data_IF_842982754741
#
_entry.id   IF_842982754741
#
_cell.length_a   1.000
_cell.length_b   1.000
_cell.length_c   1.000
_cell.angle_alpha   90.00
_cell.angle_beta   90.00
_cell.angle_gamma   90.00
#
_symmetry.space_group_name_H-M   'P 1'
#
loop_
_entity.id
_entity.type
_entity.pdbx_description
1 polymer ?
#
# COMPACT_ATOMS: atom_id res chain seq x y z
N UNK A 1 56.32 -70.26 -16.81
CA UNK A 1 55.85 -69.95 -15.38
C UNK A 1 56.50 -68.51 -14.88
N UNK A 2 55.19 -67.68 -14.85
CA UNK A 2 55.78 -66.31 -14.05
C UNK A 2 54.36 -65.72 -14.55
N UNK A 3 54.04 -65.66 -12.93
CA UNK A 3 52.71 -65.36 -12.26
C UNK A 3 52.63 -63.46 -12.22
N UNK A 4 52.22 -62.91 -13.42
CA UNK A 4 52.14 -61.36 -13.16
C UNK A 4 50.86 -61.23 -12.06
N UNK A 5 51.04 -60.26 -11.06
CA UNK A 5 50.53 -60.22 -9.90
C UNK A 5 50.14 -58.56 -10.46
N UNK A 6 48.30 -58.68 -10.72
CA UNK A 6 47.60 -57.21 -10.90
C UNK A 6 47.06 -56.99 -9.75
N UNK A 7 48.10 -55.60 -9.52
CA UNK A 7 47.92 -54.38 -8.87
C UNK A 7 46.57 -53.35 -9.07
N UNK A 8 45.22 -53.92 -8.77
CA UNK A 8 43.82 -53.16 -8.63
C UNK A 8 44.61 -51.59 -7.62
N UNK A 9 44.65 -50.86 -8.46
CA UNK A 9 44.82 -48.89 -7.30
C UNK A 9 43.34 -48.90 -7.44
N UNK A 10 42.34 -48.89 -6.18
CA UNK A 10 41.73 -48.19 -5.73
C UNK A 10 41.42 -46.72 -5.52
N UNK A 11 40.75 -46.00 -6.86
CA UNK A 11 40.83 -44.53 -6.72
C UNK A 11 39.77 -44.64 -6.18
N UNK A 12 40.13 -43.80 -4.71
CA UNK A 12 39.25 -43.27 -3.58
C UNK A 12 38.65 -42.38 -4.02
N UNK A 13 37.40 -41.62 -4.57
CA UNK A 13 36.91 -40.76 -4.91
C UNK A 13 36.77 -39.66 -3.51
N UNK A 14 37.27 -38.76 -3.38
CA UNK A 14 36.97 -37.88 -1.87
C UNK A 14 36.22 -37.11 -2.48
N UNK A 15 35.36 -37.04 -3.61
CA UNK A 15 34.47 -36.10 -3.58
C UNK A 15 33.09 -35.59 -3.32
N UNK A 16 32.66 -36.36 -2.17
CA UNK A 16 31.62 -36.31 -1.41
C UNK A 16 31.27 -34.91 -0.84
N UNK A 17 32.36 -34.55 0.04
CA UNK A 17 32.50 -33.45 0.50
C UNK A 17 32.20 -32.41 0.28
N UNK A 18 33.04 -31.86 -1.19
CA UNK A 18 32.78 -30.72 -2.47
C UNK A 18 31.40 -30.00 -2.87
N UNK A 19 31.20 -31.28 -3.27
CA UNK A 19 29.54 -31.10 -4.19
C UNK A 19 28.33 -30.90 -2.80
N UNK A 20 28.48 -31.48 -2.15
CA UNK A 20 27.80 -30.94 -0.67
C UNK A 20 28.00 -29.82 -0.02
N UNK A 21 28.73 -29.18 -0.19
CA UNK A 21 29.54 -27.67 -0.16
C UNK A 21 28.98 -26.52 -1.16
N UNK A 22 28.84 -27.04 -1.94
CA UNK A 22 28.33 -26.72 -3.23
C UNK A 22 26.55 -26.25 -3.19
N UNK A 23 26.24 -27.59 -3.31
CA UNK A 23 24.52 -27.32 -2.96
C UNK A 23 24.12 -26.94 -1.67
N UNK A 24 24.69 -26.86 -0.54
CA UNK A 24 24.55 -25.66 0.20
C UNK A 24 24.66 -24.48 -0.25
N UNK A 25 25.54 -24.24 -0.08
CA UNK A 25 26.28 -22.32 -0.62
C UNK A 25 25.37 -22.52 -2.20
N UNK A 26 24.66 -23.03 -2.73
CA UNK A 26 23.88 -22.74 -3.96
C UNK A 26 21.89 -22.48 -3.11
N UNK A 27 22.24 -23.19 -2.54
CA UNK A 27 20.53 -23.35 -1.61
C UNK A 27 20.49 -22.43 -0.93
N UNK A 28 21.91 -21.39 0.12
CA UNK A 28 21.74 -20.42 0.67
C UNK A 28 21.63 -19.30 0.05
N UNK A 29 22.00 -19.05 -1.44
CA UNK A 29 21.91 -18.21 -2.69
C UNK A 29 20.64 -17.79 -2.88
N UNK A 30 19.56 -18.88 -2.68
CA UNK A 30 18.58 -18.95 -3.45
C UNK A 30 17.19 -18.90 -2.24
N UNK A 31 17.92 -18.63 -1.03
CA UNK A 31 17.01 -18.03 0.34
C UNK A 31 17.61 -17.23 0.80
N UNK A 32 18.38 -15.83 -0.16
CA UNK A 32 18.19 -14.91 0.17
C UNK A 32 16.46 -14.26 -0.10
N UNK A 33 15.98 -13.87 0.47
CA UNK A 33 14.73 -13.06 0.33
C UNK A 33 14.54 -11.92 -0.86
N UNK A 34 14.19 -12.11 -1.40
CA UNK A 34 13.69 -11.04 -2.43
C UNK A 34 12.85 -10.26 -1.68
N UNK A 35 13.34 -9.26 -1.11
CA UNK A 35 12.97 -8.18 -0.03
C UNK A 35 12.05 -7.67 -1.41
N UNK A 36 10.49 -8.61 -1.46
CA UNK A 36 9.47 -7.91 -2.35
C UNK A 36 9.31 -6.66 -1.98
N UNK A 37 9.84 -5.50 -2.64
CA UNK A 37 9.97 -4.39 -2.89
C UNK A 37 8.42 -4.21 -2.70
N UNK A 38 7.55 -4.75 -2.46
CA UNK A 38 5.79 -4.66 -1.99
C UNK A 38 5.20 -3.33 -1.88
N UNK A 39 6.55 -1.89 -1.64
CA UNK A 39 5.63 -1.00 -1.39
C UNK A 39 5.32 -0.66 -2.55
N UNK A 40 3.88 0.04 -2.26
CA UNK A 40 3.28 0.34 -3.36
C UNK A 40 4.03 1.17 -4.22
N UNK A 41 4.87 0.83 -4.90
CA UNK A 41 5.83 1.66 -5.78
C UNK A 41 4.94 2.90 -6.33
N UNK A 42 4.53 3.88 -6.62
CA UNK A 42 4.61 4.93 -7.19
C UNK A 42 4.90 4.98 -8.61
N UNK A 43 6.30 4.42 -8.30
CA UNK A 43 6.89 4.59 -9.54
C UNK A 43 5.69 4.25 -11.13
N UNK A 44 4.74 3.57 -10.26
CA UNK A 44 3.59 3.52 -11.90
C UNK A 44 3.07 4.13 -11.86
N UNK A 45 3.14 5.46 -11.42
CA UNK A 45 1.66 6.35 -11.82
C UNK A 45 2.72 7.46 -12.26
N UNK A 46 1.73 8.67 -12.88
CA UNK A 46 2.27 9.80 -13.02
C UNK A 46 2.51 10.39 -11.96
N UNK A 47 3.25 11.53 -12.17
CA UNK A 47 3.46 12.62 -10.67
C UNK A 47 1.83 13.86 -10.72
N UNK A 48 1.45 14.06 -11.88
CA UNK A 48 0.75 15.36 -11.93
C UNK A 48 -0.64 14.15 -11.34
N UNK A 49 -1.35 15.01 -11.05
CA UNK A 49 -2.61 14.72 -10.24
C UNK A 49 -3.93 15.53 -11.38
N UNK A 50 -5.08 14.34 -11.40
CA UNK A 50 -5.31 14.99 -12.69
C UNK A 50 -7.34 14.46 -11.92
N UNK A 51 -8.09 15.05 -12.26
CA UNK A 51 -9.58 14.76 -12.45
C UNK A 51 -9.97 13.10 -13.50
N UNK A 52 -10.94 12.73 -13.24
CA UNK A 52 -11.35 11.70 -13.79
C UNK A 52 -12.73 11.59 -13.62
N UNK A 53 -13.58 11.80 -14.37
CA UNK A 53 -15.30 11.98 -14.30
C UNK A 53 -16.28 10.88 -15.52
N UNK A 54 -16.98 10.44 -13.98
CA UNK A 54 -17.53 9.35 -14.89
C UNK A 54 -18.61 8.82 -13.80
N UNK A 55 -19.13 7.83 -14.59
CA UNK A 55 -20.43 6.96 -13.54
C UNK A 55 -19.71 5.79 -13.10
N UNK A 56 -20.19 5.50 -11.93
CA UNK A 56 -19.31 4.48 -11.24
C UNK A 56 -20.19 3.31 -11.74
N UNK A 57 -19.55 1.83 -12.37
CA UNK A 57 -19.86 1.38 -13.06
C UNK A 57 -19.46 -0.46 -11.54
N UNK A 58 -18.82 -0.52 -11.11
CA UNK A 58 -18.74 -1.36 -9.88
C UNK A 58 -17.59 -0.95 -9.26
N UNK A 59 -18.26 -1.44 -7.73
CA UNK A 59 -17.51 -1.44 -6.44
C UNK A 59 -16.72 -2.29 -5.91
N UNK A 60 -15.62 -2.75 -5.88
CA UNK A 60 -14.21 -3.61 -5.15
C UNK A 60 -14.05 -3.17 -4.07
N UNK A 61 -15.19 -4.09 -2.81
CA UNK A 61 -14.64 -3.60 -1.82
C UNK A 61 -14.24 -4.57 -0.64
N UNK A 62 -12.56 -5.02 -1.35
CA UNK A 62 -11.99 -5.60 -0.56
C UNK A 62 -10.47 -5.25 -0.13
N UNK A 63 -9.72 -5.95 0.93
CA UNK A 63 -8.60 -5.84 1.13
C UNK A 63 -7.30 -6.11 0.19
N UNK A 64 -6.36 -5.53 -0.53
CA UNK A 64 -5.92 -4.88 0.41
C UNK A 64 -5.92 -3.49 0.49
N UNK A 65 -6.66 -3.23 -0.84
CA UNK A 65 -7.46 -1.92 -1.54
C UNK A 65 -8.62 -2.08 -1.89
N UNK A 66 -9.30 -1.39 -1.90
CA UNK A 66 -10.62 -0.84 -2.56
C UNK A 66 -10.16 -0.58 -4.12
N UNK A 67 -11.59 -0.83 -4.84
CA UNK A 67 -11.35 -0.58 -6.06
C UNK A 67 -13.13 -0.11 -6.66
N UNK A 68 -12.54 0.33 -7.58
CA UNK A 68 -14.00 0.74 -8.71
C UNK A 68 -13.70 0.47 -9.72
N UNK A 69 -14.86 0.44 -10.94
CA UNK A 69 -15.20 0.51 -12.09
C UNK A 69 -15.60 1.76 -12.54
N UNK A 70 -14.84 3.19 -13.87
CA UNK A 70 -15.67 3.92 -13.65
C UNK A 70 -15.92 3.55 -15.31
N UNK A 71 -17.22 4.57 -15.76
CA UNK A 71 -17.36 4.30 -17.44
C UNK A 71 -17.22 5.52 -17.63
N UNK A 72 -16.07 6.04 -18.26
CA UNK A 72 -15.95 7.56 -18.66
C UNK A 72 -16.10 7.47 -20.05
N UNK A 73 -16.73 8.55 -20.31
CA UNK A 73 -16.68 8.96 -22.13
C UNK A 73 -15.14 10.06 -22.46
N UNK A 74 -14.98 9.63 -23.42
CA UNK A 74 -13.97 10.43 -23.78
C UNK A 74 -13.91 11.34 -24.82
N UNK A 75 -12.69 12.22 -25.18
CA UNK A 75 -13.36 13.26 -25.82
C UNK A 75 -14.02 12.92 -27.40
N UNK A 76 -13.88 11.45 -28.25
CA UNK A 76 -14.14 11.14 -29.39
C UNK A 76 -16.32 10.96 -28.79
N UNK A 77 -16.66 11.03 -27.48
CA UNK A 77 -17.59 10.71 -26.93
C UNK A 77 -18.02 9.29 -26.87
N UNK A 78 -16.55 8.46 -26.67
CA UNK A 78 -16.95 6.83 -26.41
C UNK A 78 -16.70 6.60 -25.15
N UNK A 79 -17.51 5.44 -24.55
CA UNK A 79 -17.69 4.96 -23.17
C UNK A 79 -16.17 4.22 -23.29
N UNK A 80 -15.51 4.37 -21.98
CA UNK A 80 -14.17 3.71 -21.73
C UNK A 80 -14.92 2.85 -20.66
N UNK A 81 -14.15 1.93 -20.36
CA UNK A 81 -14.08 1.62 -18.52
C UNK A 81 -12.61 1.59 -17.78
N UNK A 82 -12.74 2.77 -17.11
CA UNK A 82 -11.79 3.27 -16.24
C UNK A 82 -11.34 1.74 -15.06
N UNK A 83 -10.14 0.95 -14.23
CA UNK A 83 -10.15 0.37 -13.58
C UNK A 83 -9.48 1.24 -12.35
N UNK A 84 -10.13 1.85 -11.60
CA UNK A 84 -9.37 2.22 -10.33
C UNK A 84 -9.06 1.76 -9.56
N UNK A 85 -7.94 2.04 -8.68
CA UNK A 85 -7.39 1.77 -7.42
C UNK A 85 -7.68 2.99 -6.43
N UNK A 86 -8.24 2.55 -5.39
CA UNK A 86 -8.34 3.38 -4.37
C UNK A 86 -7.32 3.21 -2.98
N UNK A 87 -6.79 4.24 -2.64
CA UNK A 87 -5.84 4.35 -1.19
C UNK A 87 -7.14 3.37 -0.11
N UNK A 88 -5.94 2.85 0.92
CA UNK A 88 -6.36 2.35 1.90
C UNK A 88 -7.02 1.46 2.18
N UNK A 89 -6.93 0.76 3.25
CA UNK A 89 -7.78 -0.58 3.73
C UNK A 89 -9.10 -0.17 4.13
N UNK A 90 -9.74 -1.73 4.00
CA UNK A 90 -11.09 -1.43 3.95
C UNK A 90 -11.65 -0.77 6.00
N UNK A 91 -10.48 -1.54 6.56
CA UNK A 91 -10.07 -0.79 8.14
C UNK A 91 -9.90 0.42 8.31
N UNK A 92 -8.80 1.19 7.79
CA UNK A 92 -8.89 2.37 7.77
C UNK A 92 -9.89 3.36 7.49
N UNK A 93 -10.73 3.17 6.12
CA UNK A 93 -11.25 3.99 5.78
C UNK A 93 -12.93 3.64 6.47
N UNK A 94 -13.13 2.37 6.93
CA UNK A 94 -14.20 2.10 8.10
C UNK A 94 -14.39 3.44 9.18
N UNK A 95 -12.81 3.53 9.59
CA UNK A 95 -12.94 4.09 10.57
C UNK A 95 -12.97 5.74 10.35
N UNK A 96 -12.62 5.95 9.61
CA UNK A 96 -13.27 7.44 8.77
C UNK A 96 -13.95 7.50 7.69
N UNK A 97 -15.50 6.99 8.65
CA UNK A 97 -16.74 7.00 7.91
C UNK A 97 -16.99 6.61 6.53
N UNK A 98 -16.30 6.32 5.29
CA UNK A 98 -15.93 5.98 4.38
C UNK A 98 -16.45 4.58 4.60
N UNK A 99 -17.47 4.08 3.84
CA UNK A 99 -17.80 2.94 3.76
C UNK A 99 -18.85 2.25 2.28
N UNK A 100 -18.73 1.13 2.32
CA UNK A 100 -19.12 0.49 0.39
C UNK A 100 -20.80 1.56 0.21
N UNK A 101 -21.18 1.44 1.42
CA UNK A 101 -22.79 2.28 1.00
C UNK A 101 -23.03 3.28 0.84
N UNK A 102 -21.68 4.23 0.72
CA UNK A 102 -21.40 5.50 0.12
C UNK A 102 -21.17 5.81 -1.43
N UNK A 103 -20.84 4.55 -2.10
CA UNK A 103 -20.71 4.29 -3.57
C UNK A 103 -22.37 3.63 -4.00
N UNK A 104 -22.83 4.27 -4.89
CA UNK A 104 -23.56 3.54 -5.44
C UNK A 104 -23.51 2.98 -7.40
N UNK A 105 -23.41 1.82 -7.49
CA UNK A 105 -23.63 1.56 -8.70
C UNK A 105 -24.53 3.09 -9.52
N UNK A 106 -24.11 3.40 -10.88
CA UNK A 106 -25.01 4.20 -11.76
C UNK A 106 -24.40 5.58 -11.01
N UNK A 107 -24.38 6.26 -10.39
CA UNK A 107 -23.86 7.55 -9.52
C UNK A 107 -22.60 8.19 -10.57
N UNK A 108 -22.94 9.20 -10.76
CA UNK A 108 -22.01 10.45 -11.09
C UNK A 108 -21.07 10.82 -10.79
N UNK A 109 -19.62 10.25 -10.55
CA UNK A 109 -18.49 10.57 -9.60
C UNK A 109 -17.51 11.48 -10.27
N UNK A 110 -16.74 11.96 -9.10
CA UNK A 110 -15.60 13.09 -9.49
C UNK A 110 -14.17 12.19 -8.68
N UNK A 111 -13.21 11.77 -9.70
CA UNK A 111 -12.05 11.17 -8.61
C UNK A 111 -11.28 11.99 -9.20
N UNK A 112 -10.19 12.40 -7.92
CA UNK A 112 -8.76 12.55 -8.47
C UNK A 112 -7.74 11.81 -7.90
N UNK A 113 -6.67 11.93 -9.00
CA UNK A 113 -5.79 10.68 -8.20
C UNK A 113 -4.38 10.95 -9.30
N UNK A 114 -4.04 9.65 -9.62
CA UNK A 114 -3.08 9.61 -11.17
C UNK A 114 -3.15 8.66 -12.03
N UNK A 115 -3.13 8.54 -13.04
CA UNK A 115 -2.82 7.62 -14.20
C UNK A 115 -1.87 6.79 -14.10
N UNK A 116 -1.42 5.35 -14.65
CA UNK A 116 -1.04 4.99 -14.77
C UNK A 116 -0.18 5.19 -15.98
N UNK A 117 0.83 4.97 -15.63
CA UNK A 117 2.38 4.99 -16.66
C UNK A 117 2.61 3.68 -17.50
N UNK A 118 1.75 2.38 -16.98
CA UNK A 118 1.49 1.39 -17.58
C UNK A 118 0.83 0.64 -17.81
N UNK A 119 -0.34 1.24 -17.84
CA UNK A 119 -1.41 0.56 -18.05
C UNK A 119 -2.65 1.45 -18.50
N UNK A 120 -2.86 1.99 -20.00
CA UNK A 120 -4.61 2.38 -19.96
C UNK A 120 -5.46 2.33 -19.51
N UNK A 121 -6.21 3.14 -18.78
CA UNK A 121 -7.10 2.96 -18.78
C UNK A 121 -7.12 2.50 -17.07
N UNK A 122 -5.87 2.72 -15.90
CA UNK A 122 -5.89 2.38 -14.87
C UNK A 122 -5.10 3.90 -14.15
N UNK A 123 -5.92 3.87 -13.12
CA UNK A 123 -6.47 4.97 -12.12
C UNK A 123 -5.80 5.13 -10.58
N UNK A 124 -4.85 5.58 -10.43
CA UNK A 124 -4.77 5.68 -8.39
C UNK A 124 -5.80 6.38 -7.98
N UNK A 125 -6.78 6.50 -7.30
CA UNK A 125 -7.43 7.37 -6.70
C UNK A 125 -7.41 7.78 -5.13
N UNK A 126 -7.14 9.20 -4.98
CA UNK A 126 -7.00 9.52 -3.87
C UNK A 126 -8.44 10.36 -3.06
N UNK A 127 -9.28 10.66 -3.96
CA UNK A 127 -10.25 11.48 -3.86
C UNK A 127 -10.95 10.96 -4.31
N UNK A 128 -12.69 10.92 -3.91
CA UNK A 128 -13.63 10.92 -4.24
C UNK A 128 -14.86 11.68 -4.19
N UNK A 129 -15.55 12.47 -5.15
CA UNK A 129 -16.53 13.39 -5.20
C UNK A 129 -17.81 12.69 -5.11
N UNK A 130 -18.54 12.19 -4.77
CA UNK A 130 -19.82 11.84 -4.44
C UNK A 130 -20.72 12.64 -5.21
N UNK A 131 -22.06 11.90 -5.84
CA UNK A 131 -22.77 12.87 -6.41
C UNK A 131 -23.97 13.74 -5.42
N UNK A 132 -23.84 13.60 -4.32
CA UNK A 132 -24.20 14.27 -2.74
C UNK A 132 -23.44 15.64 -3.14
N UNK A 133 -22.29 15.71 -3.38
CA UNK A 133 -21.27 16.52 -2.57
C UNK A 133 -20.27 16.37 -2.21
N UNK A 134 -20.27 15.58 -1.04
CA UNK A 134 -19.84 14.83 -0.28
C UNK A 134 -18.07 14.29 -0.66
N UNK A 135 -16.93 14.92 0.04
CA UNK A 135 -15.76 14.70 -0.53
C UNK A 135 -15.25 13.55 0.10
N UNK A 136 -15.05 11.81 -0.44
CA UNK A 136 -14.20 11.28 0.27
C UNK A 136 -13.20 10.58 -0.06
N UNK A 137 -12.20 10.84 0.64
CA UNK A 137 -10.73 11.36 1.13
C UNK A 137 -9.82 9.85 1.18
N UNK A 138 -9.67 9.34 0.30
CA UNK A 138 -9.53 7.60 0.83
C UNK A 138 -7.75 7.59 1.24
N UNK A 139 -6.69 8.70 0.90
CA UNK A 139 -5.38 8.79 1.56
C UNK A 139 -5.64 9.33 2.78
N UNK A 140 -5.04 8.22 4.19
CA UNK A 140 -5.17 8.69 5.30
C UNK A 140 -4.21 10.47 5.59
N UNK A 141 -3.64 10.32 4.94
CA UNK A 141 -2.67 11.84 5.25
C UNK A 141 -3.51 12.76 4.21
N UNK A 142 -4.33 12.63 3.49
CA UNK A 142 -4.51 12.98 2.18
C UNK A 142 -5.92 14.44 3.36
N UNK A 143 -5.11 16.10 2.40
CA UNK A 143 -5.64 17.35 2.86
C UNK A 143 -7.12 17.09 1.77
N UNK A 144 -8.23 17.80 2.35
CA UNK A 144 -9.74 17.79 1.39
C UNK A 144 -8.88 18.53 -0.28
N UNK A 145 -9.27 18.18 -0.82
CA UNK A 145 -9.38 18.90 -2.78
C UNK A 145 -10.46 19.63 -2.86
N UNK A 146 -11.54 19.30 -2.69
CA UNK A 146 -12.89 20.38 -2.85
C UNK A 146 -13.13 20.89 -1.69
N UNK A 147 -13.91 22.40 -1.67
CA UNK A 147 -14.31 22.56 -0.63
C UNK A 147 -15.57 22.17 -0.42
N UNK A 148 -16.12 21.17 0.58
CA UNK A 148 -17.49 20.41 0.70
C UNK A 148 -17.40 19.89 2.03
N UNK A 149 -18.39 19.34 2.12
CA UNK A 149 -18.27 18.23 3.34
C UNK A 149 -17.30 16.94 3.07
N UNK A 150 -16.14 16.95 4.03
CA UNK A 150 -15.41 15.83 4.14
C UNK A 150 -15.42 14.83 4.64
N UNK A 151 -15.53 13.32 4.63
CA UNK A 151 -15.23 12.27 5.08
C UNK A 151 -13.90 11.21 4.56
N UNK A 152 -12.70 11.32 5.84
CA UNK A 152 -11.66 10.86 5.50
C UNK A 152 -10.53 12.02 5.95
N UNK A 153 -9.41 11.37 5.56
CA UNK A 153 -8.24 12.01 5.59
C UNK A 153 -7.53 12.59 6.93
N UNK A 154 -6.85 13.31 6.94
CA UNK A 154 -5.80 13.55 7.67
C UNK A 154 -6.61 14.22 9.00
N UNK A 155 -7.57 15.13 8.78
CA UNK A 155 -8.35 15.48 10.66
C UNK A 155 -9.09 14.15 11.25
N UNK A 156 -9.47 13.08 10.18
CA UNK A 156 -10.25 11.97 11.05
C UNK A 156 -8.71 11.08 11.84
N UNK A 157 -7.60 11.56 11.41
CA UNK A 157 -6.92 10.66 12.23
C UNK A 157 -6.30 11.38 13.50
N UNK A 158 -6.56 12.83 13.22
CA UNK A 158 -5.89 13.44 14.49
C UNK A 158 -7.06 13.14 15.89
N UNK A 159 -6.06 12.88 16.55
CA UNK A 159 -6.67 12.75 18.09
C UNK A 159 -6.77 14.16 18.97
N UNK A 160 -7.84 14.24 19.07
CA UNK A 160 -8.32 15.55 19.65
C UNK A 160 -7.49 16.00 21.21
N UNK A 161 -7.23 17.47 21.40
CA UNK A 161 -6.44 16.81 22.95
C UNK A 161 -7.27 16.21 24.02
N UNK A 162 -8.51 16.18 24.49
CA UNK A 162 -8.84 15.75 25.15
C UNK A 162 -8.29 14.06 25.23
N UNK A 163 -8.56 13.25 24.16
CA UNK A 163 -7.98 12.01 24.07
C UNK A 163 -6.61 11.70 24.41
N UNK A 164 -5.69 12.54 23.87
CA UNK A 164 -4.46 12.76 23.62
C UNK A 164 -3.90 13.21 25.31
N UNK A 165 -5.21 14.08 26.50
CA UNK A 165 -4.51 14.27 27.70
C UNK A 165 -5.17 12.84 27.93
N UNK A 166 -6.13 11.86 28.15
CA UNK A 166 -6.80 11.03 28.44
C UNK A 166 -5.66 9.85 28.50
N UNK A 167 -5.14 9.55 27.03
CA UNK A 167 -3.82 8.66 27.24
C UNK A 167 -2.67 8.63 27.42
N UNK A 168 -2.41 10.04 27.84
CA UNK A 168 -1.12 10.24 28.80
C UNK A 168 -1.46 9.63 30.29
N UNK A 169 -2.32 10.50 30.80
CA UNK A 169 -3.01 9.71 31.92
C UNK A 169 -3.53 8.15 32.18
N UNK A 170 -3.81 7.36 31.54
CA UNK A 170 -4.15 5.94 30.87
C UNK A 170 -2.50 4.99 31.53
N UNK A 171 -1.82 5.92 30.66
CA UNK A 171 -0.39 5.40 30.85
C UNK A 171 -0.14 3.64 30.61
N UNK A 172 -1.32 3.00 29.78
CA UNK A 172 -0.76 1.54 30.15
C UNK A 172 -0.03 0.74 29.14
N UNK A 173 1.13 1.27 28.70
CA UNK A 173 2.76 0.92 27.74
C UNK A 173 1.87 1.01 26.40
N UNK A 174 2.39 -0.73 26.33
CA UNK A 174 1.87 -0.95 24.81
C UNK A 174 0.61 -1.09 24.41
N UNK A 175 -0.31 -0.82 25.27
CA UNK A 175 -1.75 -0.92 25.16
C UNK A 175 -2.79 0.55 24.91
N UNK A 176 -1.85 1.48 24.99
CA UNK A 176 -1.92 2.93 25.29
C UNK A 176 -2.75 3.07 23.97
N UNK A 177 -3.48 4.19 23.57
CA UNK A 177 -3.80 4.69 22.04
C UNK A 177 -2.90 5.32 21.58
N UNK A 178 -2.44 4.90 20.54
CA UNK A 178 -1.08 5.35 19.29
C UNK A 178 -2.01 5.87 18.51
N UNK A 179 -1.63 7.56 17.81
CA UNK A 179 -2.53 8.59 17.60
C UNK A 179 -1.16 9.13 16.25
N UNK A 180 -0.94 9.58 15.38
CA UNK A 180 -0.25 10.09 14.31
C UNK A 180 -0.15 11.08 14.57
N UNK A 181 0.60 12.11 15.14
CA UNK A 181 0.88 13.39 15.37
C UNK A 181 0.65 14.25 13.94
N UNK A 182 0.17 15.46 13.53
CA UNK A 182 0.06 16.06 12.68
C UNK A 182 1.98 16.48 12.10
N UNK A 183 1.61 15.53 10.87
CA UNK A 183 3.29 16.15 10.34
C UNK A 183 3.70 17.43 10.18
N UNK A 184 2.87 18.53 10.42
CA UNK A 184 3.69 19.87 10.68
C UNK A 184 4.14 20.58 11.16
N UNK A 185 4.15 19.73 12.41
CA UNK A 185 5.04 20.18 13.83
C UNK A 185 6.23 19.04 14.36
N UNK A 186 6.48 17.97 13.30
CA UNK A 186 7.64 17.19 13.65
C UNK A 186 9.10 18.09 13.12
N UNK A 187 9.49 18.85 14.37
CA UNK A 187 10.89 18.93 14.26
C UNK A 187 10.90 17.35 15.27
N UNK A 188 11.56 16.28 14.52
CA UNK A 188 12.02 15.11 15.00
C UNK A 188 12.69 15.14 16.35
N UNK A 189 12.01 15.42 17.61
CA UNK A 189 12.47 15.34 18.87
C UNK A 189 12.07 13.81 18.94
N UNK A 190 13.10 12.90 18.31
CA UNK A 190 12.80 11.44 18.66
C UNK A 190 12.93 11.47 20.59
N UNK A 191 12.27 10.50 20.97
CA UNK A 191 12.09 10.39 22.51
C UNK A 191 13.20 9.65 22.50
N UNK A 192 14.31 8.87 21.84
CA UNK A 192 15.37 7.78 22.30
C UNK A 192 15.97 8.85 23.33
N UNK A 193 16.13 7.97 24.18
CA UNK A 193 17.07 8.29 25.37
C UNK A 193 18.47 8.10 24.61
N UNK A 194 19.46 8.81 25.27
CA UNK A 194 21.08 8.69 24.88
C UNK A 194 21.52 7.75 25.18
N UNK A 195 21.28 6.46 25.82
CA UNK A 195 21.52 5.31 25.57
C UNK A 195 21.08 3.97 24.74
N UNK A 196 19.90 4.34 23.47
CA UNK A 196 19.74 4.31 22.54
C UNK A 196 19.83 4.96 21.16
N UNK A 197 20.98 5.94 21.18
CA UNK A 197 21.53 6.78 20.45
C UNK A 197 23.13 5.86 19.97
N UNK A 198 23.82 5.63 20.88
CA UNK A 198 24.69 4.74 21.27
C UNK A 198 24.83 3.17 20.70
#
# INVERSE_FOLDING_TARGET
>A
MGYGIFVSRFFRFRAKGQIMKFIVAAAGFFSLPVIALAHHAMTGYVDERQELRGELVDVIWRNPHIGFVLGVVNEDGERELWKIEGFGSIYALRRSGITETLFNIGDQVTMVGRRSNRQPQEFLASHVLLANGTEAVLQANGEPYWSGETLGGRAQWEADETETVNATHENRGLFRVWSIPALADRVMHSPFTESAIA
#
